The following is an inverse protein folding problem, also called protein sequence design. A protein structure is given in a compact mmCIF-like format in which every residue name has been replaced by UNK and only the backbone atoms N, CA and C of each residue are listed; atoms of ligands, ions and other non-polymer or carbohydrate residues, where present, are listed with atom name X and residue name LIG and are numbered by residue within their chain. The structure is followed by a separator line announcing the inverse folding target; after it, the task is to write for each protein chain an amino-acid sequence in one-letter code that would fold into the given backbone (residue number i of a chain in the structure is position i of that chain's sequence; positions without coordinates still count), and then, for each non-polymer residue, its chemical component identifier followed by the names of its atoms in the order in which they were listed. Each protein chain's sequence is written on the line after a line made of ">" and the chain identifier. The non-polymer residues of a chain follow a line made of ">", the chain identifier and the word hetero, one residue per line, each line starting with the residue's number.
data_IF_916430337967
#
_entry.id   IF_916430337967
#
_cell.length_a   1.000
_cell.length_b   1.000
_cell.length_c   1.000
_cell.angle_alpha   90.00
_cell.angle_beta   90.00
_cell.angle_gamma   90.00
#
_symmetry.space_group_name_H-M   'P 1'
#
loop_
_entity.id
_entity.type
_entity.pdbx_description
1 polymer ?
#
# COMPACT_ATOMS: atom_id res chain seq x y z
N UNK A 1 -40.82 30.66 -19.85
CA UNK A 1 -40.10 29.84 -19.32
C UNK A 1 -38.91 29.74 -20.28
N UNK A 2 -38.19 29.81 -19.08
CA UNK A 2 -36.67 30.45 -19.50
C UNK A 2 -35.82 29.17 -19.63
N UNK A 3 -35.58 28.44 -20.67
CA UNK A 3 -34.97 27.40 -20.73
C UNK A 3 -32.95 27.59 -20.72
N UNK A 4 -32.69 27.80 -19.86
CA UNK A 4 -31.22 27.80 -19.31
C UNK A 4 -30.83 26.16 -19.30
N UNK A 5 -30.59 26.36 -20.39
CA UNK A 5 -29.87 24.70 -20.94
C UNK A 5 -28.04 25.22 -20.51
N UNK A 6 -28.11 24.87 -19.36
CA UNK A 6 -26.51 24.98 -18.65
C UNK A 6 -26.09 23.72 -19.28
N UNK A 7 -25.13 23.90 -20.37
CA UNK A 7 -23.94 23.21 -20.71
C UNK A 7 -22.66 23.12 -20.09
N UNK A 8 -23.22 22.37 -18.95
CA UNK A 8 -21.63 22.05 -17.58
C UNK A 8 -21.18 21.18 -17.96
N UNK A 9 -21.02 20.64 -19.13
CA UNK A 9 -19.68 19.89 -19.46
C UNK A 9 -18.23 20.49 -19.91
N UNK A 10 -18.38 20.83 -18.94
CA UNK A 10 -16.96 21.46 -18.72
C UNK A 10 -16.04 19.88 -18.25
N UNK A 11 -15.63 19.26 -18.77
CA UNK A 11 -14.26 18.33 -18.78
C UNK A 11 -13.90 18.42 -17.18
N UNK A 12 -14.76 16.87 -17.12
CA UNK A 12 -14.40 16.75 -15.42
C UNK A 12 -13.27 15.81 -15.73
N UNK A 13 -12.15 16.24 -15.85
CA UNK A 13 -10.83 15.66 -15.75
C UNK A 13 -10.45 14.53 -14.88
N UNK A 14 -9.88 13.29 -15.21
CA UNK A 14 -9.48 12.24 -13.45
C UNK A 14 -8.47 13.37 -12.89
N UNK A 15 -9.21 13.06 -11.88
CA UNK A 15 -8.48 13.95 -10.23
C UNK A 15 -7.74 12.34 -9.60
N UNK A 16 -6.77 13.27 -9.97
CA UNK A 16 -5.52 11.96 -8.95
C UNK A 16 -5.04 12.43 -7.88
N UNK A 17 -4.41 11.57 -6.94
CA UNK A 17 -3.75 11.62 -6.01
C UNK A 17 -2.58 11.21 -5.72
N UNK A 18 -1.50 11.41 -5.21
CA UNK A 18 -0.27 10.58 -5.46
C UNK A 18 0.26 10.56 -3.93
N UNK A 19 0.32 9.92 -3.25
CA UNK A 19 0.33 9.66 -1.77
C UNK A 19 1.67 8.79 -1.53
N UNK A 20 3.05 10.20 -1.08
CA UNK A 20 4.21 9.21 -0.88
C UNK A 20 4.32 9.16 0.74
N UNK A 21 4.56 7.87 0.56
CA UNK A 21 5.01 7.12 2.13
C UNK A 21 6.20 6.69 2.74
N UNK A 22 6.70 7.19 3.75
CA UNK A 22 7.62 6.24 4.30
C UNK A 22 6.83 5.88 5.57
N UNK A 23 6.55 4.39 5.66
CA UNK A 23 5.93 3.80 6.67
C UNK A 23 7.17 3.53 8.01
N UNK A 24 6.81 3.47 9.21
CA UNK A 24 7.78 2.99 10.45
C UNK A 24 8.00 1.70 10.25
N UNK A 25 9.14 1.52 10.19
CA UNK A 25 9.71 0.11 10.22
C UNK A 25 9.32 -0.69 10.97
N UNK A 26 9.27 -1.70 11.68
CA UNK A 26 8.47 -3.10 12.49
C UNK A 26 9.65 -3.33 12.93
N UNK A 27 9.25 -3.11 15.04
CA UNK A 27 10.26 -3.71 15.98
C UNK A 27 9.57 -4.51 16.88
N UNK A 28 9.24 -5.77 16.46
CA UNK A 28 8.18 -6.97 17.08
C UNK A 28 8.75 -6.72 18.70
N UNK A 29 10.49 -6.77 18.80
CA UNK A 29 10.55 -6.44 20.45
C UNK A 29 9.83 -5.32 21.23
N UNK A 30 9.59 -4.38 20.20
CA UNK A 30 9.24 -2.69 20.90
C UNK A 30 7.85 -2.47 20.26
N UNK A 31 7.29 -3.13 21.77
CA UNK A 31 5.09 -2.83 21.72
C UNK A 31 5.22 -1.56 20.99
N UNK A 32 5.42 -0.29 21.74
CA UNK A 32 5.37 0.59 21.40
C UNK A 32 5.45 1.45 20.10
N UNK A 33 6.45 0.67 19.61
CA UNK A 33 6.58 0.96 17.94
C UNK A 33 5.67 0.29 17.29
N UNK A 34 5.03 -1.25 17.41
CA UNK A 34 4.14 -1.76 16.86
C UNK A 34 2.83 -1.70 16.21
N UNK A 35 2.65 -0.78 17.83
CA UNK A 35 1.25 -0.17 18.13
C UNK A 35 1.41 1.45 17.19
N UNK A 36 2.77 2.20 17.10
CA UNK A 36 2.53 3.29 16.62
C UNK A 36 2.85 3.11 15.02
N UNK A 37 3.04 1.94 14.37
CA UNK A 37 2.62 1.56 13.09
C UNK A 37 1.59 0.92 12.73
N UNK A 38 0.85 0.06 13.79
CA UNK A 38 -0.34 -0.12 13.50
C UNK A 38 -1.62 0.98 13.42
N UNK A 39 -1.28 1.94 14.27
CA UNK A 39 -2.02 3.61 14.11
C UNK A 39 -1.67 3.89 12.65
N UNK A 40 -0.76 4.15 12.40
CA UNK A 40 -0.23 4.86 11.11
C UNK A 40 -0.72 4.49 10.10
N UNK A 41 -0.90 2.82 9.51
CA UNK A 41 -1.61 1.86 8.98
C UNK A 41 -3.12 2.33 8.74
N UNK A 42 -3.95 2.81 9.95
CA UNK A 42 -5.18 2.55 10.00
C UNK A 42 -5.49 4.10 9.68
N UNK A 43 -4.57 5.38 9.91
CA UNK A 43 -4.52 6.48 9.46
C UNK A 43 -4.75 6.96 8.21
N UNK A 44 -3.21 5.86 7.49
CA UNK A 44 -3.27 5.75 5.70
C UNK A 44 -4.08 5.59 5.08
N UNK A 45 -4.81 4.12 5.63
CA UNK A 45 -6.49 3.70 5.29
C UNK A 45 -7.32 4.32 4.94
N UNK A 46 -7.88 5.29 6.24
CA UNK A 46 -8.89 5.77 6.10
C UNK A 46 -8.56 7.28 5.48
N UNK A 47 -7.21 7.73 5.72
CA UNK A 47 -7.06 8.99 4.03
C UNK A 47 -7.38 8.20 2.90
N UNK A 48 -6.72 7.38 2.68
CA UNK A 48 -7.11 6.76 1.12
C UNK A 48 -8.34 6.71 0.94
N UNK A 49 -8.73 5.96 1.69
CA UNK A 49 -10.52 5.73 1.62
C UNK A 49 -11.61 7.15 1.10
N UNK A 50 -10.47 8.48 2.16
CA UNK A 50 -11.21 9.16 1.69
C UNK A 50 -11.48 10.19 0.55
N UNK A 51 -10.42 10.02 0.02
CA UNK A 51 -9.95 10.69 -1.28
C UNK A 51 -10.66 9.62 -2.21
N UNK A 52 -10.33 8.46 -2.42
CA UNK A 52 -11.72 7.66 -3.32
C UNK A 52 -13.11 7.59 -3.23
N UNK A 53 -13.53 8.17 -2.06
CA UNK A 53 -14.46 8.76 -1.82
C UNK A 53 -14.71 10.45 -2.52
N UNK A 54 -14.02 10.90 -2.48
CA UNK A 54 -14.31 12.50 -2.80
C UNK A 54 -13.83 12.57 -4.29
N UNK A 55 -13.83 11.13 -5.14
CA UNK A 55 -13.55 10.89 -6.27
C UNK A 55 -12.27 11.26 -6.95
N UNK A 56 -11.56 10.60 -6.36
CA UNK A 56 -10.13 10.56 -6.98
C UNK A 56 -9.48 9.14 -7.21
N UNK A 57 -9.01 9.16 -7.79
CA UNK A 57 -7.67 8.06 -8.46
C UNK A 57 -6.39 8.39 -7.83
N UNK A 58 -6.13 6.96 -6.88
CA UNK A 58 -5.47 7.02 -5.47
C UNK A 58 -4.17 6.28 -6.02
N UNK A 59 -3.01 6.80 -5.72
CA UNK A 59 -1.53 5.97 -5.51
C UNK A 59 -0.59 6.18 -4.66
N UNK A 60 -0.82 4.87 -3.88
CA UNK A 60 0.08 5.02 -2.95
C UNK A 60 1.63 4.57 -2.97
N UNK A 61 2.65 5.68 -3.12
CA UNK A 61 4.31 4.98 -3.31
C UNK A 61 4.78 5.64 -2.17
N UNK A 62 6.00 4.48 -2.14
CA UNK A 62 6.87 4.81 -1.19
C UNK A 62 7.42 3.76 -0.59
N UNK A 63 7.56 3.67 0.46
CA UNK A 63 8.39 2.53 1.49
C UNK A 63 7.12 2.15 2.51
N UNK A 64 6.46 1.06 2.24
CA UNK A 64 5.55 0.72 3.41
C UNK A 64 6.04 0.24 4.23
N UNK A 65 7.02 -0.42 4.13
CA UNK A 65 7.86 -1.65 5.44
C UNK A 65 7.61 -2.54 5.90
N UNK A 66 6.72 -3.13 4.35
CA UNK A 66 6.25 -4.40 4.32
C UNK A 66 6.61 -5.46 3.54
N UNK A 67 7.18 -6.59 3.48
CA UNK A 67 6.92 -7.65 2.20
C UNK A 67 5.49 -8.51 2.40
N UNK A 68 4.84 -8.44 1.40
CA UNK A 68 3.35 -8.38 1.56
C UNK A 68 3.14 -10.25 1.34
N UNK A 69 4.16 -10.91 0.63
CA UNK A 69 4.15 -12.23 -0.03
C UNK A 69 5.13 -13.22 0.51
N UNK A 70 5.35 -14.30 0.36
CA UNK A 70 6.59 -14.70 1.08
C UNK A 70 7.52 -15.10 -0.39
N UNK A 71 7.49 -14.54 -1.34
CA UNK A 71 8.44 -14.36 -2.53
C UNK A 71 9.19 -13.30 -2.72
N UNK A 72 8.48 -12.04 -1.85
CA UNK A 72 8.93 -11.17 -1.58
C UNK A 72 9.89 -11.05 -0.57
N UNK A 73 9.90 -11.96 0.45
CA UNK A 73 11.15 -12.04 1.49
C UNK A 73 12.38 -13.08 1.17
N UNK A 74 13.43 -12.86 1.63
CA UNK A 74 14.23 -13.68 0.85
C UNK A 74 14.32 -14.62 2.25
N UNK A 75 14.08 -14.40 3.26
CA UNK A 75 14.06 -15.89 4.55
C UNK A 75 12.78 -15.68 4.93
N UNK A 76 11.32 -15.81 4.17
CA UNK A 76 10.31 -15.67 4.47
C UNK A 76 10.11 -17.44 5.62
N UNK A 77 10.54 -18.10 5.09
CA UNK A 77 10.68 -19.45 5.44
C UNK A 77 11.24 -20.18 6.69
N UNK A 78 12.18 -18.82 7.47
CA UNK A 78 12.82 -18.79 8.72
C UNK A 78 11.68 -18.03 9.37
N UNK A 79 10.54 -17.03 9.28
CA UNK A 79 9.83 -16.32 10.09
C UNK A 79 8.47 -17.42 10.43
N UNK A 80 8.29 -17.41 11.70
CA UNK A 80 6.98 -18.35 12.27
C UNK A 80 6.06 -17.64 11.79
N UNK A 81 4.94 -18.16 11.32
CA UNK A 81 3.59 -17.49 10.93
C UNK A 81 3.81 -16.48 9.99
N UNK A 82 4.45 -16.45 9.21
CA UNK A 82 4.84 -15.28 8.30
C UNK A 82 3.47 -14.69 7.65
N UNK A 83 2.48 -15.34 7.53
CA UNK A 83 1.03 -14.49 6.67
C UNK A 83 0.28 -14.04 7.67
N UNK A 84 0.61 -14.19 9.11
CA UNK A 84 -0.52 -13.80 10.55
C UNK A 84 0.18 -12.41 10.70
N UNK A 85 1.17 -11.95 10.32
CA UNK A 85 1.46 -10.30 10.80
C UNK A 85 0.59 -9.44 10.62
N UNK A 86 0.25 -8.85 11.43
CA UNK A 86 -0.76 -8.05 11.46
C UNK A 86 -1.15 -6.85 10.23
N UNK A 87 0.97 -6.64 10.46
CA UNK A 87 1.08 -5.29 9.22
C UNK A 87 0.88 -5.91 7.60
N UNK A 88 0.90 -7.46 7.84
CA UNK A 88 0.61 -8.14 6.49
C UNK A 88 -1.19 -7.99 5.99
N UNK A 89 -1.11 -8.66 7.38
CA UNK A 89 -2.60 -8.60 7.11
C UNK A 89 -3.40 -7.46 6.54
N UNK A 90 -3.06 -5.97 7.27
CA UNK A 90 -3.57 -5.06 6.81
C UNK A 90 -3.31 -4.52 5.76
N UNK A 91 -2.44 -5.12 4.65
CA UNK A 91 -2.55 -5.06 3.11
C UNK A 91 -3.18 -6.21 2.33
N UNK A 92 -3.53 -7.09 2.93
CA UNK A 92 -4.66 -7.67 2.29
C UNK A 92 -5.97 -7.16 2.59
N UNK A 93 -6.48 -6.35 3.44
CA UNK A 93 -7.43 -5.45 3.79
C UNK A 93 -7.66 -4.32 2.67
N UNK A 94 -6.05 -3.85 2.37
CA UNK A 94 -6.41 -3.07 1.76
C UNK A 94 -6.92 -3.53 -0.21
N UNK A 95 -6.34 -4.79 -0.21
CA UNK A 95 -6.24 -5.46 -1.59
C UNK A 95 -7.77 -5.90 -1.70
N UNK A 96 -8.20 -6.45 -0.39
CA UNK A 96 -9.68 -6.85 -0.67
C UNK A 96 -10.92 -5.33 -0.78
N UNK A 97 -10.39 -4.10 -0.26
CA UNK A 97 -11.09 -2.99 -0.34
C UNK A 97 -11.25 -2.52 -2.41
N UNK A 98 -10.41 -3.36 -2.96
CA UNK A 98 -9.93 -3.26 -4.45
C UNK A 98 -8.56 -1.98 -4.66
N UNK A 99 -7.74 -1.88 -3.75
CA UNK A 99 -6.59 -1.46 -4.06
C UNK A 99 -5.31 -2.99 -4.74
N UNK A 100 -4.48 -2.51 -5.53
CA UNK A 100 -3.59 -3.27 -6.22
C UNK A 100 -2.31 -2.93 -6.37
N UNK A 101 -1.48 -4.25 -6.32
CA UNK A 101 0.10 -4.13 -5.96
C UNK A 101 0.68 -4.02 -7.57
N UNK A 102 0.65 -3.28 -7.87
CA UNK A 102 1.32 -2.81 -9.43
C UNK A 102 2.28 -3.48 -10.37
N UNK A 103 3.36 -3.61 -9.06
CA UNK A 103 4.24 -4.69 -9.96
C UNK A 103 3.90 -6.20 -9.71
N UNK A 104 2.86 -6.84 -8.74
CA UNK A 104 2.37 -7.84 -8.94
C UNK A 104 1.14 -8.09 -9.74
N UNK A 105 0.76 -7.15 -10.32
CA UNK A 105 -0.04 -7.42 -11.29
C UNK A 105 0.71 -7.26 -12.70
N UNK A 106 1.55 -6.87 -12.88
CA UNK A 106 2.56 -6.37 -14.01
C UNK A 106 3.53 -8.02 -14.17
N UNK A 107 3.84 -9.05 -12.91
CA UNK A 107 5.32 -9.29 -12.48
C UNK A 107 4.63 -10.61 -11.24
N UNK A 108 3.43 -11.49 -11.16
CA UNK A 108 2.90 -11.93 -10.35
C UNK A 108 3.80 -13.14 -9.69
N UNK A 109 4.47 -13.65 -10.62
CA UNK A 109 5.46 -14.60 -10.12
C UNK A 109 6.92 -14.71 -10.39
N UNK A 110 7.35 -13.44 -10.33
CA UNK A 110 8.58 -12.67 -10.48
C UNK A 110 9.79 -12.91 -9.47
N UNK A 111 10.73 -13.82 -8.95
CA UNK A 111 11.07 -14.36 -8.01
C UNK A 111 12.25 -13.01 -7.85
N UNK A 112 12.74 -12.89 -6.43
CA UNK A 112 14.09 -12.16 -6.09
C UNK A 112 14.32 -10.56 -6.61
N UNK A 113 13.01 -10.33 -7.21
CA UNK A 113 12.75 -8.79 -6.93
C UNK A 113 12.74 -7.70 -6.12
N UNK A 114 13.82 -8.16 -5.45
CA UNK A 114 14.04 -7.22 -4.08
C UNK A 114 14.16 -5.73 -3.92
N UNK A 115 13.62 -4.84 -3.06
CA UNK A 115 14.14 -3.40 -3.20
C UNK A 115 14.92 -2.87 -2.15
N UNK A 116 14.79 -3.52 -0.91
CA UNK A 116 15.78 -3.27 -0.04
C UNK A 116 16.58 -4.28 0.16
N UNK A 117 17.84 -3.63 0.73
CA UNK A 117 19.15 -4.67 0.86
C UNK A 117 19.38 -4.24 2.43
N UNK A 118 19.38 -5.18 3.37
CA UNK A 118 20.02 -4.84 4.61
C UNK A 118 21.50 -5.47 4.60
N UNK A 119 22.27 -4.54 5.09
CA UNK A 119 23.71 -5.07 5.37
C UNK A 119 23.97 -6.42 6.29
N UNK A 120 22.92 -6.85 7.28
CA UNK A 120 23.07 -8.02 8.24
C UNK A 120 22.22 -9.31 7.98
N UNK A 121 20.95 -8.99 7.00
CA UNK A 121 19.76 -9.97 6.82
C UNK A 121 18.84 -9.85 5.81
N UNK A 122 19.41 -9.46 4.55
CA UNK A 122 19.70 -9.84 3.16
C UNK A 122 17.68 -8.85 2.70
N UNK A 123 17.74 -8.18 1.17
CA UNK A 123 16.35 -8.54 0.39
C UNK A 123 15.34 -8.38 0.89
N UNK A 124 14.20 -7.28 1.48
CA UNK A 124 12.80 -6.85 1.31
C UNK A 124 12.72 -6.47 0.23
N UNK A 125 11.54 -6.52 -0.34
CA UNK A 125 10.66 -5.90 -1.10
C UNK A 125 9.28 -5.20 -0.66
N UNK A 126 9.84 -3.63 -0.28
CA UNK A 126 9.16 -2.57 -0.33
C UNK A 126 7.93 -2.05 -1.49
N UNK A 127 6.93 -1.99 -1.18
CA UNK A 127 5.64 -2.00 -2.07
C UNK A 127 4.89 -0.59 -2.97
N UNK A 128 5.40 -0.87 -4.52
CA UNK A 128 4.92 0.70 -4.21
C UNK A 128 3.40 -0.33 -5.38
N UNK A 129 2.36 0.64 -4.69
CA UNK A 129 1.13 0.35 -4.78
C UNK A 129 0.58 1.16 -5.84
N UNK A 130 -0.43 0.55 -7.16
CA UNK A 130 -0.57 1.45 -8.01
C UNK A 130 -2.68 1.38 -7.86
N UNK A 131 -2.78 1.74 -7.39
CA UNK A 131 -4.10 1.48 -8.07
C UNK A 131 -5.71 2.46 -8.70
N UNK A 132 -6.56 1.92 -9.65
CA UNK A 132 -7.11 2.25 -10.39
C UNK A 132 -7.19 3.98 -10.33
#
# INVERSE_FOLDING_TARGET
>A
MINSGLHDDVDRGIKLVMVNVYCPRNDPDNPERVDFKTRFHRLLKARVQQYRFDGYHVIIVGDLNIAHKAIDHCEANMIVDFHKDPHRLWMNELFDDGYVDCFREFHPEEQHAYTVWNTQVACIRLVLIIIY
#
